data_IF_271956604334
#
_entry.id   IF_271956604334
#
_cell.length_a   1.000
_cell.length_b   1.000
_cell.length_c   1.000
_cell.angle_alpha   90.00
_cell.angle_beta   90.00
_cell.angle_gamma   90.00
#
_symmetry.space_group_name_H-M   'P 1'
#
loop_
_entity.id
_entity.type
_entity.pdbx_description
1 polymer ?
#
# COMPACT_ATOMS: atom_id res chain seq x y z
N UNK A 1 12.84 -1.85 8.53
CA UNK A 1 11.60 -2.51 7.39
C UNK A 1 10.76 -1.55 6.98
N UNK A 2 9.67 -1.29 8.08
CA UNK A 2 8.44 0.02 7.89
C UNK A 2 8.81 0.79 6.22
N UNK A 3 10.09 1.01 6.65
CA UNK A 3 9.95 2.62 5.37
C UNK A 3 9.84 2.35 3.93
N UNK A 4 10.25 1.00 3.82
CA UNK A 4 10.15 0.42 2.51
C UNK A 4 8.66 0.20 1.98
N UNK A 5 7.95 -0.67 3.54
CA UNK A 5 6.71 -0.55 2.81
C UNK A 5 5.48 0.73 2.73
N UNK A 6 5.71 1.67 3.87
CA UNK A 6 5.83 3.19 3.65
C UNK A 6 5.39 4.03 2.60
N UNK A 7 6.53 3.61 1.57
CA UNK A 7 6.74 4.28 0.29
C UNK A 7 6.28 3.83 -0.93
N UNK A 8 6.37 2.29 -0.39
CA UNK A 8 5.65 1.61 -1.86
C UNK A 8 3.99 1.74 -1.35
N UNK A 9 4.02 1.36 -0.33
CA UNK A 9 2.09 1.98 -0.14
C UNK A 9 1.73 3.50 -0.72
N UNK A 10 2.65 4.38 0.06
CA UNK A 10 2.22 5.85 -0.25
C UNK A 10 2.29 5.85 -2.28
N UNK A 11 3.49 5.37 -2.67
CA UNK A 11 3.50 5.02 -4.43
C UNK A 11 1.97 4.86 -5.02
N UNK A 12 2.16 3.39 -4.37
CA UNK A 12 0.19 2.06 -4.79
C UNK A 12 -1.06 3.19 -4.31
N UNK A 13 -0.78 4.20 -3.56
CA UNK A 13 -1.95 4.98 -2.70
C UNK A 13 -2.00 6.22 -4.21
N UNK A 14 -1.06 6.84 -4.58
CA UNK A 14 -0.92 7.92 -5.81
C UNK A 14 -1.06 7.47 -6.83
N UNK A 15 -0.65 6.21 -7.14
CA UNK A 15 -0.91 5.55 -8.76
C UNK A 15 -2.45 5.67 -8.58
N UNK A 16 -2.94 4.51 -7.76
CA UNK A 16 -4.46 4.03 -7.60
C UNK A 16 -5.02 5.62 -7.61
N UNK A 17 -5.09 6.55 -6.81
CA UNK A 17 -5.66 7.73 -7.50
C UNK A 17 -5.71 8.29 -8.33
N UNK A 18 -4.50 7.91 -9.16
CA UNK A 18 -4.03 8.60 -10.94
C UNK A 18 -5.20 8.29 -11.79
N UNK A 19 -4.92 6.42 -11.16
CA UNK A 19 -6.06 5.85 -12.03
C UNK A 19 -7.70 5.83 -11.91
N UNK A 20 -8.17 6.19 -11.10
CA UNK A 20 -9.27 6.97 -10.80
C UNK A 20 -9.38 8.22 -11.32
N UNK A 21 -8.77 9.00 -11.54
CA UNK A 21 -9.06 10.37 -11.89
C UNK A 21 -8.91 10.06 -13.53
N UNK A 22 -7.88 9.36 -14.16
CA UNK A 22 -7.90 8.72 -15.11
C UNK A 22 -8.81 7.68 -16.00
N UNK A 23 -9.92 7.19 -14.79
CA UNK A 23 -11.23 6.92 -15.78
C UNK A 23 -12.21 7.58 -16.55
N UNK A 24 -12.01 8.75 -16.11
CA UNK A 24 -12.95 9.69 -16.06
C UNK A 24 -12.69 10.62 -17.50
N UNK A 25 -10.98 10.19 -18.06
CA UNK A 25 -10.84 10.83 -18.95
C UNK A 25 -10.79 9.42 -20.34
N UNK A 26 -10.07 8.15 -19.81
CA UNK A 26 -9.60 7.29 -20.82
C UNK A 26 -11.15 6.23 -20.89
N UNK A 27 -11.61 6.09 -20.67
CA UNK A 27 -13.11 4.88 -20.31
C UNK A 27 -12.45 3.94 -19.49
N UNK A 28 -11.43 3.94 -19.27
CA UNK A 28 -10.77 2.78 -17.89
C UNK A 28 -11.15 2.58 -16.39
N UNK A 29 -11.76 1.32 -16.77
CA UNK A 29 -12.25 0.67 -15.35
C UNK A 29 -11.98 1.33 -13.94
N UNK A 30 -12.87 1.85 -13.21
CA UNK A 30 -13.15 2.76 -12.03
C UNK A 30 -12.52 1.44 -10.80
N UNK A 31 -12.64 0.47 -11.44
CA UNK A 31 -12.24 -0.65 -10.48
C UNK A 31 -10.78 -1.17 -10.22
N UNK A 32 -9.88 -0.59 -11.37
CA UNK A 32 -8.84 -0.86 -11.23
C UNK A 32 -7.80 -0.22 -10.34
N UNK A 33 -8.33 1.70 -10.45
CA UNK A 33 -7.97 2.26 -9.60
C UNK A 33 -8.52 2.16 -7.78
N UNK A 34 -9.79 1.61 -7.77
CA UNK A 34 -9.91 1.01 -6.67
C UNK A 34 -8.94 -0.27 -6.22
N UNK A 35 -8.63 -1.05 -6.86
CA UNK A 35 -7.93 -2.36 -6.72
C UNK A 35 -6.48 -1.83 -6.24
N UNK A 36 -6.06 -0.99 -7.05
CA UNK A 36 -4.45 -0.60 -6.71
C UNK A 36 -4.49 -0.01 -5.34
N UNK A 37 -5.34 1.06 -5.12
CA UNK A 37 -5.61 1.82 -3.63
C UNK A 37 -5.92 0.79 -2.53
N UNK A 38 -6.74 -0.56 -2.74
CA UNK A 38 -6.75 -1.34 -1.77
C UNK A 38 -5.81 -1.95 -1.31
N UNK A 39 -5.13 -2.44 -2.62
CA UNK A 39 -3.13 -3.28 -2.79
C UNK A 39 -2.62 -2.22 -1.79
N UNK A 40 -2.54 -0.97 -2.21
CA UNK A 40 -1.49 -0.44 -1.44
C UNK A 40 -1.73 -0.32 0.35
N UNK A 41 -3.24 -0.23 0.70
CA UNK A 41 -3.41 -0.70 2.10
C UNK A 41 -3.12 -1.91 2.49
N UNK A 42 -3.47 -3.25 2.20
CA UNK A 42 -3.15 -4.24 2.40
C UNK A 42 -1.58 -4.53 2.49
N UNK A 43 -0.86 -3.60 1.54
CA UNK A 43 0.88 -4.01 1.68
C UNK A 43 1.15 -2.87 2.95
N UNK A 44 0.49 -1.77 3.60
CA UNK A 44 0.67 -1.47 4.41
C UNK A 44 0.69 -2.01 6.08
N UNK A 45 -0.77 -2.47 6.08
CA UNK A 45 -0.84 -3.85 6.85
C UNK A 45 -0.13 -4.65 7.24
N UNK A 46 0.76 -5.55 5.87
CA UNK A 46 1.45 -6.56 6.10
C UNK A 46 2.77 -5.72 6.83
N UNK A 47 3.41 -4.74 6.13
CA UNK A 47 4.52 -3.98 6.93
C UNK A 47 4.24 -3.59 8.21
N UNK A 48 3.36 -3.30 8.31
CA UNK A 48 3.18 -2.74 10.10
C UNK A 48 2.54 -4.15 10.85
N UNK A 49 2.69 -5.42 10.33
CA UNK A 49 2.50 -6.34 11.20
C UNK A 49 3.74 -7.15 11.44
N UNK A 50 4.42 -7.20 10.31
CA UNK A 50 6.43 -7.58 10.25
C UNK A 50 6.94 -6.50 11.00
N UNK A 51 6.93 -5.66 11.24
CA UNK A 51 7.42 -4.68 11.98
C UNK A 51 7.01 -4.10 13.45
N UNK A 52 5.66 -4.41 13.79
CA UNK A 52 5.10 -5.57 14.92
C UNK A 52 4.92 -6.86 15.61
N UNK A 53 6.14 -7.78 14.61
CA UNK A 53 6.73 -8.78 15.20
C UNK A 53 8.20 -8.13 15.72
N UNK A 54 8.87 -7.75 14.57
CA UNK A 54 9.74 -7.31 15.16
C UNK A 54 10.37 -7.02 15.93
N UNK A 55 9.78 -5.64 16.61
CA UNK A 55 9.62 -5.49 17.77
C UNK A 55 9.37 -6.30 19.40
N UNK A 56 8.64 -7.32 18.76
CA UNK A 56 8.24 -8.60 20.10
C UNK A 56 9.01 -8.87 20.16
N UNK A 57 9.99 -9.30 19.36
CA UNK A 57 11.46 -10.42 19.47
C UNK A 57 12.26 -9.94 20.92
N UNK A 58 12.01 -11.11 21.70
CA UNK A 58 13.18 -10.74 22.87
C UNK A 58 14.29 -10.33 22.42
N UNK A 59 14.93 -9.29 22.80
CA UNK A 59 16.70 -9.23 23.01
C UNK A 59 17.41 -10.66 23.68
N UNK A 60 17.63 -11.47 22.73
CA UNK A 60 18.48 -12.81 23.56
C UNK A 60 19.79 -12.19 24.00
N UNK A 61 19.98 -12.10 25.08
CA UNK A 61 20.79 -11.36 25.72
C UNK A 61 22.21 -12.39 25.45
#
# INVERSE_FOLDING_TARGET
MLHFFLKTSAFLFVLGILLLFSSFIFDVSFWYGIGIVNSGIYLLLIGLFLYLMELNKPMDT
#
